data_IF_317725098407
#
_entry.id   IF_317725098407
#
_cell.length_a   1.000
_cell.length_b   1.000
_cell.length_c   1.000
_cell.angle_alpha   90.00
_cell.angle_beta   90.00
_cell.angle_gamma   90.00
#
_symmetry.space_group_name_H-M   'P 1'
#
loop_
_entity.id
_entity.type
_entity.pdbx_description
1 polymer ?
#
# COMPACT_ATOMS: atom_id res chain seq x y z
N UNK A 1 -19.69 -14.63 -2.84
CA UNK A 1 -18.36 -14.09 -3.17
C UNK A 1 -18.32 -14.05 -4.76
N UNK A 2 -17.70 -12.73 -5.16
CA UNK A 2 -17.08 -12.44 -6.33
C UNK A 2 -15.59 -11.98 -5.97
N UNK A 3 -15.04 -12.27 -6.72
CA UNK A 3 -13.67 -12.64 -6.95
C UNK A 3 -12.99 -12.02 -8.53
N UNK A 4 -12.39 -10.57 -8.20
CA UNK A 4 -11.94 -10.57 -9.69
C UNK A 4 -10.35 -10.59 -9.79
N UNK A 5 -9.77 -11.22 -10.47
CA UNK A 5 -8.21 -11.21 -11.03
C UNK A 5 -7.89 -10.99 -11.99
N UNK A 6 -6.80 -10.68 -12.33
CA UNK A 6 -5.79 -9.78 -13.11
C UNK A 6 -4.96 -10.76 -13.36
N UNK A 7 -5.28 -11.38 -14.87
CA UNK A 7 -4.40 -12.23 -15.39
C UNK A 7 -2.64 -11.24 -15.73
N UNK A 8 -1.56 -11.22 -14.97
CA UNK A 8 -0.75 -10.68 -15.78
C UNK A 8 -0.36 -10.97 -17.02
N UNK A 9 -0.60 -10.15 -18.03
CA UNK A 9 -0.02 -9.75 -19.36
C UNK A 9 1.31 -9.52 -19.26
N UNK A 10 2.28 -10.25 -19.22
CA UNK A 10 3.80 -10.04 -19.09
C UNK A 10 4.23 -8.99 -19.60
N UNK A 11 5.06 -8.42 -18.61
CA UNK A 11 6.32 -7.58 -19.09
C UNK A 11 7.60 -8.30 -18.75
N UNK A 12 8.21 -8.52 -19.77
CA UNK A 12 9.77 -9.14 -19.52
C UNK A 12 10.22 -9.11 -18.40
N UNK A 13 10.86 -10.57 -18.00
CA UNK A 13 11.67 -10.92 -16.80
C UNK A 13 11.95 -12.47 -16.94
N UNK A 14 12.88 -12.65 -17.97
CA UNK A 14 13.51 -14.00 -18.44
C UNK A 14 13.37 -14.80 -17.25
N UNK A 15 12.61 -15.90 -16.57
CA UNK A 15 13.07 -17.30 -15.77
C UNK A 15 12.38 -17.92 -16.33
N UNK A 16 12.96 -19.20 -16.83
CA UNK A 16 12.04 -20.03 -17.74
C UNK A 16 11.26 -21.11 -16.54
N UNK A 17 10.30 -21.35 -16.77
CA UNK A 17 9.29 -22.34 -16.83
C UNK A 17 7.99 -22.20 -17.12
N UNK A 18 6.88 -23.22 -17.70
CA UNK A 18 5.95 -22.85 -18.72
C UNK A 18 4.76 -22.78 -17.54
N UNK A 19 3.76 -21.63 -17.74
CA UNK A 19 2.59 -21.53 -17.31
C UNK A 19 1.50 -22.26 -18.05
N UNK A 20 0.82 -23.32 -17.30
CA UNK A 20 -0.49 -24.18 -18.11
C UNK A 20 -0.78 -25.10 -17.06
N UNK A 21 -2.06 -24.19 -16.26
CA UNK A 21 -3.58 -24.46 -16.12
C UNK A 21 -4.13 -23.60 -15.22
N UNK A 22 -6.10 -23.54 -15.07
CA UNK A 22 -6.84 -22.99 -15.12
C UNK A 22 -6.90 -23.37 -13.24
N UNK A 23 -7.38 -21.99 -12.60
CA UNK A 23 -7.26 -22.09 -11.06
C UNK A 23 -8.63 -22.67 -10.75
N UNK A 24 -8.49 -24.21 -10.31
CA UNK A 24 -9.67 -24.43 -9.44
C UNK A 24 -9.91 -24.03 -8.11
N UNK A 25 -11.00 -23.60 -7.66
CA UNK A 25 -11.89 -22.94 -6.80
C UNK A 25 -11.40 -23.56 -5.12
N UNK A 26 -10.73 -24.71 -5.32
CA UNK A 26 -9.50 -25.08 -4.11
C UNK A 26 -8.41 -24.92 -3.88
N UNK A 27 -7.12 -23.67 -4.87
CA UNK A 27 -6.07 -23.75 -4.95
C UNK A 27 -5.96 -22.44 -3.18
N UNK A 28 -6.64 -22.06 -2.83
CA UNK A 28 -6.17 -21.26 -1.73
C UNK A 28 -5.65 -21.95 -0.43
N UNK A 29 -4.23 -22.02 -0.71
CA UNK A 29 -3.04 -22.62 -0.16
C UNK A 29 -3.33 -22.17 1.44
N UNK A 30 -3.04 -23.34 2.35
CA UNK A 30 -2.87 -22.96 3.97
C UNK A 30 -2.47 -21.59 4.50
N UNK A 31 -3.51 -20.52 5.46
CA UNK A 31 -3.49 -19.21 5.82
C UNK A 31 -1.93 -20.16 7.20
N UNK A 32 -1.16 -19.70 7.49
CA UNK A 32 -0.43 -19.92 8.07
C UNK A 32 -0.75 -19.01 9.54
N UNK A 33 -1.13 -19.97 10.80
CA UNK A 33 -1.33 -18.83 11.78
C UNK A 33 -0.34 -17.86 12.22
N UNK A 34 -1.47 -16.69 12.87
CA UNK A 34 -0.35 -15.21 13.04
C UNK A 34 0.58 -15.08 14.17
N UNK A 35 1.56 -16.28 13.70
CA UNK A 35 2.69 -16.58 14.96
C UNK A 35 3.62 -16.01 14.65
N UNK A 36 3.93 -16.39 13.25
CA UNK A 36 5.19 -16.57 12.37
C UNK A 36 5.81 -14.62 11.72
N UNK A 37 5.70 -13.97 12.72
CA UNK A 37 6.20 -12.42 12.66
C UNK A 37 7.90 -12.63 12.39
N UNK A 38 7.47 -12.71 11.13
CA UNK A 38 9.47 -12.71 10.63
C UNK A 38 8.67 -11.07 9.12
N UNK A 39 9.15 -10.14 10.24
CA UNK A 39 9.10 -8.97 9.38
C UNK A 39 7.99 -7.85 8.73
N UNK A 40 6.86 -8.07 9.19
CA UNK A 40 5.86 -7.03 8.86
C UNK A 40 6.62 -5.73 9.59
N UNK A 41 6.47 -4.65 9.11
CA UNK A 41 6.75 -3.15 9.74
C UNK A 41 5.48 -3.59 10.73
N UNK A 42 5.51 -3.26 11.99
CA UNK A 42 4.59 -3.33 12.46
C UNK A 42 3.42 -1.84 12.76
N UNK A 43 3.06 -1.68 11.80
CA UNK A 43 2.20 -0.44 12.08
C UNK A 43 0.69 -0.69 13.11
N UNK A 44 1.54 -0.61 13.88
CA UNK A 44 0.60 -0.38 15.30
C UNK A 44 -0.65 0.83 14.78
N UNK A 45 -2.05 -0.32 15.25
CA UNK A 45 -2.83 0.93 15.21
C UNK A 45 -3.72 1.17 13.71
N UNK A 46 -3.24 0.49 12.21
CA UNK A 46 -4.13 0.32 11.30
C UNK A 46 -5.59 -0.70 11.19
N UNK A 47 -6.40 0.28 11.15
CA UNK A 47 -8.05 -0.74 11.44
C UNK A 47 -7.97 -1.73 10.38
N UNK A 48 -6.99 -2.27 9.77
CA UNK A 48 -6.88 -3.95 9.03
C UNK A 48 -6.09 -4.61 9.39
N UNK A 49 -6.54 -6.23 9.54
CA UNK A 49 -5.51 -7.08 9.36
C UNK A 49 -4.47 -7.45 8.03
N UNK A 50 -3.57 -7.47 7.72
CA UNK A 50 -2.96 -7.78 6.87
C UNK A 50 -2.24 -9.41 7.09
N UNK A 51 -1.96 -9.99 5.84
CA UNK A 51 -1.82 -11.76 6.06
C UNK A 51 -0.56 -11.90 4.95
N UNK A 52 0.60 -12.17 5.41
CA UNK A 52 1.51 -12.75 4.13
C UNK A 52 0.76 -13.92 3.43
N UNK A 53 0.26 -14.91 2.06
CA UNK A 53 -0.05 -15.36 2.10
C UNK A 53 1.00 -15.83 0.62
N UNK A 54 1.17 -17.69 0.84
CA UNK A 54 1.92 -17.86 -0.03
C UNK A 54 1.10 -18.17 -1.38
N UNK A 55 1.43 -18.41 -2.05
CA UNK A 55 0.32 -18.54 -3.12
C UNK A 55 1.12 -19.43 -4.32
N UNK A 56 0.42 -20.25 -5.30
CA UNK A 56 1.47 -21.05 -6.55
C UNK A 56 2.51 -19.60 -7.42
N UNK A 57 1.70 -18.21 -7.36
CA UNK A 57 1.67 -17.46 -7.92
C UNK A 57 3.11 -16.64 -7.47
N UNK A 58 3.75 -16.75 -5.98
CA UNK A 58 4.76 -16.32 -5.14
C UNK A 58 3.91 -15.84 -3.82
N UNK A 59 4.65 -14.92 -3.07
CA UNK A 59 4.15 -14.51 -1.94
C UNK A 59 3.48 -13.44 -2.53
N UNK A 60 1.98 -12.80 -1.46
CA UNK A 60 1.21 -12.17 -1.57
C UNK A 60 0.80 -11.57 -0.10
N UNK A 61 0.30 -10.35 0.11
CA UNK A 61 -0.29 -9.43 1.31
C UNK A 61 -2.26 -9.56 0.82
N UNK A 62 -2.50 -10.42 1.66
CA UNK A 62 -3.90 -9.87 2.05
C UNK A 62 -4.18 -9.23 2.99
N UNK A 63 -4.71 -8.13 2.56
CA UNK A 63 -5.74 -6.93 3.18
C UNK A 63 -7.09 -7.13 3.19
N UNK A 64 -7.37 -8.06 5.02
CA UNK A 64 -9.17 -7.45 4.91
C UNK A 64 -9.18 -6.12 5.55
N UNK A 65 -10.44 -5.78 5.51
CA UNK A 65 -10.80 -4.48 6.03
C UNK A 65 -11.57 -4.80 7.01
N UNK A 66 -11.32 -4.23 7.81
CA UNK A 66 -12.79 -4.05 8.94
C UNK A 66 -12.43 -2.55 9.11
N UNK A 67 -13.66 -2.64 10.22
CA UNK A 67 -14.81 -1.39 10.10
C UNK A 67 -13.99 -1.01 12.01
N UNK A 68 -13.69 0.30 12.00
CA UNK A 68 -13.34 0.66 13.38
C UNK A 68 -14.36 1.93 13.60
N UNK A 69 -14.12 1.70 15.09
CA UNK A 69 -14.90 3.34 15.95
C UNK A 69 -16.04 2.17 16.65
N UNK A 70 -16.94 2.95 17.22
CA UNK A 70 -17.35 2.56 18.95
C UNK A 70 -18.45 1.40 18.22
N UNK A 71 -18.89 1.17 17.60
CA UNK A 71 -20.01 0.41 16.93
C UNK A 71 -19.17 -0.96 15.91
N UNK A 72 -18.02 -0.44 16.16
CA UNK A 72 -17.01 -2.13 15.91
C UNK A 72 -16.99 -3.16 17.01
N UNK A 73 -17.64 -2.81 18.00
CA UNK A 73 -17.92 -4.13 19.46
C UNK A 73 -19.02 -4.62 19.06
N UNK A 74 -20.10 -4.18 17.69
CA UNK A 74 -21.30 -5.09 17.32
C UNK A 74 -21.28 -5.57 15.96
N UNK A 75 -20.38 -4.94 15.16
CA UNK A 75 -19.98 -5.35 13.88
C UNK A 75 -18.46 -4.77 13.38
N UNK A 76 -17.95 -6.03 13.04
CA UNK A 76 -16.23 -5.67 13.35
C UNK A 76 -16.04 -5.59 11.79
N UNK A 77 -16.67 -6.15 10.89
CA UNK A 77 -16.27 -6.58 9.91
C UNK A 77 -17.12 -6.07 8.50
N UNK A 78 -18.17 -5.25 8.77
CA UNK A 78 -19.13 -5.85 7.93
C UNK A 78 -19.35 -3.91 7.68
N UNK A 79 -19.47 -3.73 6.49
CA UNK A 79 -20.07 -2.29 5.45
C UNK A 79 -21.53 -2.14 4.85
N UNK A 80 -21.72 -1.15 5.21
CA UNK A 80 -22.98 -1.10 4.25
C UNK A 80 -23.26 -1.22 2.46
N UNK A 81 -23.97 -2.48 2.09
CA UNK A 81 -23.32 -2.15 0.45
C UNK A 81 -24.16 -1.89 -0.35
N UNK A 82 -23.31 -1.17 -0.84
CA UNK A 82 -23.88 0.29 -2.00
C UNK A 82 -23.46 -0.02 -3.34
N UNK A 83 -23.37 -1.63 -3.43
CA UNK A 83 -22.34 -2.29 -5.04
C UNK A 83 -21.22 -2.95 -5.20
N UNK A 84 -20.96 -3.31 -5.90
CA UNK A 84 -19.68 -4.22 -5.45
C UNK A 84 -18.39 -3.22 -6.08
N UNK A 85 -19.21 -2.35 -7.17
CA UNK A 85 -18.09 -1.24 -7.73
C UNK A 85 -16.93 -0.29 -6.67
N UNK A 86 -18.73 0.18 -5.40
CA UNK A 86 -17.79 0.90 -4.77
C UNK A 86 -17.19 -0.16 -3.31
N UNK A 87 -17.06 -0.97 -2.55
CA UNK A 87 -16.60 -1.75 -2.08
C UNK A 87 -15.19 -1.38 -1.83
N UNK A 88 -14.60 -1.06 -0.68
CA UNK A 88 -13.86 -0.54 -0.39
C UNK A 88 -12.06 -1.69 -1.15
N UNK A 89 -12.68 -2.99 -1.08
CA UNK A 89 -11.00 -3.65 -1.81
C UNK A 89 -11.62 -3.56 -3.41
N UNK A 90 -12.57 -3.20 -4.17
CA UNK A 90 -12.61 -3.36 -5.36
C UNK A 90 -12.51 -1.21 -5.66
N UNK A 91 -12.41 -0.49 -5.01
CA UNK A 91 -11.64 0.70 -5.10
C UNK A 91 -10.05 1.07 -5.04
N UNK A 92 -9.82 0.47 -3.96
CA UNK A 92 -8.29 -0.08 -4.11
C UNK A 92 -7.49 -0.38 -4.96
N UNK A 93 -8.58 -1.83 -5.60
CA UNK A 93 -8.07 -2.56 -6.33
C UNK A 93 -7.99 -1.55 -8.17
N UNK A 94 -8.50 -1.23 -8.66
CA UNK A 94 -8.83 -0.45 -9.58
C UNK A 94 -7.96 0.52 -9.17
N UNK A 95 -7.80 1.23 -8.16
CA UNK A 95 -6.78 2.33 -8.23
C UNK A 95 -5.49 1.92 -8.62
N UNK A 96 -5.25 0.96 -7.55
CA UNK A 96 -3.73 0.12 -7.54
C UNK A 96 -3.18 -0.40 -9.74
N UNK A 97 -4.46 -0.91 -9.97
CA UNK A 97 -4.40 -1.39 -11.65
C UNK A 97 -3.90 0.32 -12.06
N UNK A 98 -4.65 1.21 -11.98
CA UNK A 98 -4.41 2.56 -12.74
C UNK A 98 -3.19 3.21 -12.35
N UNK A 99 -2.43 3.16 -11.25
CA UNK A 99 -1.29 3.50 -10.91
C UNK A 99 -0.48 2.48 -11.14
N UNK A 100 -0.21 1.47 -11.66
CA UNK A 100 0.51 0.40 -12.16
C UNK A 100 0.73 0.28 -13.54
N UNK A 101 -0.32 0.55 -13.81
CA UNK A 101 -0.65 1.03 -15.41
C UNK A 101 0.24 2.64 -15.88
N UNK A 102 0.62 3.66 -14.93
CA UNK A 102 1.37 4.60 -14.99
C UNK A 102 2.42 4.23 -14.45
N UNK A 103 2.92 3.32 -14.54
CA UNK A 103 4.24 3.15 -14.22
C UNK A 103 4.79 3.27 -12.80
N UNK A 104 3.90 3.44 -11.84
CA UNK A 104 4.40 4.26 -10.32
C UNK A 104 4.01 2.84 -9.61
N UNK A 105 5.44 3.20 -8.23
CA UNK A 105 5.68 1.89 -7.67
C UNK A 105 5.10 1.85 -6.60
N UNK A 106 3.83 0.71 -6.54
CA UNK A 106 2.94 0.56 -5.92
C UNK A 106 3.35 -1.20 -6.15
N UNK A 107 2.79 -1.56 -4.94
CA UNK A 107 2.74 -3.15 -5.19
C UNK A 107 1.48 -3.89 -6.11
N UNK A 108 1.78 -4.43 -6.85
CA UNK A 108 0.80 -5.03 -8.04
C UNK A 108 -0.84 -5.41 -7.31
N UNK A 109 -1.44 -5.66 -7.96
CA UNK A 109 -3.08 -5.90 -7.39
C UNK A 109 -3.53 -7.18 -8.44
N UNK A 110 -3.50 -8.18 -7.33
CA UNK A 110 -3.79 -9.60 -7.82
C UNK A 110 -5.12 -9.76 -7.72
N UNK A 111 -5.92 -9.72 -6.96
CA UNK A 111 -6.88 -10.01 -6.72
C UNK A 111 -7.57 -8.90 -5.55
N UNK A 112 -9.11 -8.95 -5.58
CA UNK A 112 -10.04 -8.29 -4.81
C UNK A 112 -11.66 -9.35 -4.39
N UNK A 113 -12.00 -9.29 -3.59
CA UNK A 113 -13.15 -10.26 -3.04
C UNK A 113 -14.20 -8.90 -2.37
N UNK A 114 -14.98 -9.37 -2.42
CA UNK A 114 -16.41 -8.74 -2.07
C UNK A 114 -17.81 -10.13 -1.46
N UNK A 115 -17.88 -10.12 -0.14
CA UNK A 115 -18.66 -11.19 0.37
C UNK A 115 -19.83 -10.47 1.24
N UNK A 116 -20.77 -10.57 0.19
CA UNK A 116 -22.04 -9.89 0.78
C UNK A 116 -23.03 -10.49 1.30
N UNK A 117 -23.40 -9.96 2.66
CA UNK A 117 -24.15 -10.54 3.56
C UNK A 117 -26.09 -9.68 2.74
N UNK A 118 -27.00 -9.70 3.84
CA UNK A 118 -28.28 -9.16 3.07
C UNK A 118 -28.00 -7.30 3.55
N UNK A 119 -27.45 -6.62 4.65
CA UNK A 119 -26.94 -5.23 3.88
C UNK A 119 -25.74 -5.04 4.04
N UNK A 120 -24.70 -5.58 4.66
CA UNK A 120 -23.47 -5.65 4.84
C UNK A 120 -22.86 -6.04 3.68
N UNK A 121 -21.19 -5.78 3.49
CA UNK A 121 -20.60 -6.86 2.71
C UNK A 121 -18.94 -6.90 3.85
N UNK A 122 -18.50 -7.63 3.44
CA UNK A 122 -16.93 -7.88 3.95
C UNK A 122 -16.29 -7.96 2.30
N UNK A 123 -14.66 -7.52 2.69
CA UNK A 123 -13.88 -7.25 1.60
C UNK A 123 -12.52 -7.59 2.06
N UNK A 124 -11.78 -7.68 1.17
CA UNK A 124 -10.30 -7.92 0.94
C UNK A 124 -9.46 -7.69 -0.48
N UNK A 125 -8.56 -6.78 -0.61
CA UNK A 125 -7.45 -7.00 -1.19
C UNK A 125 -6.10 -7.66 -1.44
N UNK A 126 -5.54 -8.70 -2.45
CA UNK A 126 -4.44 -9.56 -2.18
C UNK A 126 -3.57 -8.31 -3.19
N UNK A 127 -2.39 -8.08 -3.00
CA UNK A 127 -1.23 -7.23 -3.54
C UNK A 127 -0.45 -8.58 -3.80
N UNK A 128 0.38 -8.48 -5.07
CA UNK A 128 1.94 -9.16 -4.91
C UNK A 128 2.81 -7.96 -3.27
N UNK A 129 3.39 -9.21 -2.82
CA UNK A 129 4.59 -8.75 -1.77
C UNK A 129 5.63 -8.53 -2.12
N UNK A 130 6.09 -7.28 -1.67
CA UNK A 130 7.33 -6.75 -2.10
C UNK A 130 8.65 -7.25 -1.71
N UNK A 131 9.34 -7.68 -1.60
CA UNK A 131 10.58 -8.96 -1.06
C UNK A 131 11.50 -7.77 -0.59
N UNK A 132 11.91 -8.13 0.56
CA UNK A 132 13.50 -7.31 0.65
C UNK A 132 13.14 -5.68 0.93
N UNK A 133 12.28 -5.52 1.29
CA UNK A 133 11.59 -4.41 1.40
C UNK A 133 11.62 -3.89 3.34
N UNK A 134 11.62 -2.43 3.72
CA UNK A 134 11.84 -2.16 5.12
C UNK A 134 11.22 -0.97 4.83
N UNK A 135 10.72 -0.27 5.97
CA UNK A 135 10.21 0.73 6.31
C UNK A 135 10.97 2.14 6.39
N UNK A 136 10.42 3.29 5.47
CA UNK A 136 10.93 4.65 5.94
C UNK A 136 11.46 4.54 7.07
N UNK A 137 10.46 4.40 8.36
CA UNK A 137 10.73 4.61 9.35
C UNK A 137 11.87 3.47 10.57
N UNK A 138 12.24 2.45 9.46
CA UNK A 138 13.44 1.34 9.66
C UNK A 138 14.94 2.27 9.20
N UNK A 139 14.72 2.98 7.99
CA UNK A 139 15.63 3.78 7.40
C UNK A 139 16.18 4.68 8.17
N UNK A 140 15.10 5.63 8.71
CA UNK A 140 15.64 6.68 9.29
C UNK A 140 16.13 6.10 10.69
N UNK A 141 15.75 5.40 11.02
CA UNK A 141 16.46 5.26 12.45
C UNK A 141 18.00 4.72 12.46
N UNK A 142 18.04 3.97 11.36
CA UNK A 142 19.42 3.36 10.77
C UNK A 142 20.35 4.37 9.81
N UNK A 143 19.66 5.76 9.81
CA UNK A 143 20.57 6.52 9.46
C UNK A 143 20.75 6.16 7.75
N UNK A 144 19.90 5.71 7.10
CA UNK A 144 19.68 5.08 5.90
C UNK A 144 18.73 5.57 4.23
N UNK A 145 17.90 6.77 5.24
CA UNK A 145 16.54 7.07 4.49
C UNK A 145 17.50 7.50 3.32
N UNK A 146 16.75 7.34 2.55
CA UNK A 146 17.22 8.16 0.36
C UNK A 146 16.37 9.26 0.50
N UNK A 147 16.49 10.36 1.29
CA UNK A 147 15.28 12.10 1.02
C UNK A 147 15.17 11.98 -0.24
N UNK A 148 16.37 12.41 -0.75
CA UNK A 148 15.87 13.15 -2.42
C UNK A 148 15.07 12.21 -3.05
N UNK A 149 15.16 10.82 -3.14
CA UNK A 149 14.48 9.53 -3.92
C UNK A 149 12.97 9.71 -3.39
N UNK A 150 12.83 9.93 -2.32
CA UNK A 150 11.50 9.93 -1.79
C UNK A 150 10.44 11.08 -1.92
N UNK A 151 11.71 12.33 -1.94
CA UNK A 151 10.49 13.62 -2.22
C UNK A 151 10.64 12.87 -3.78
N UNK A 152 11.41 12.95 -4.82
CA UNK A 152 11.09 12.89 -6.22
C UNK A 152 10.05 11.65 -6.42
N UNK A 153 10.07 10.62 -5.52
CA UNK A 153 9.38 9.75 -5.64
C UNK A 153 7.47 10.23 -5.47
N UNK A 154 7.35 10.62 -4.27
CA UNK A 154 6.39 11.46 -4.40
C UNK A 154 5.89 12.10 -5.43
N UNK A 155 6.82 13.54 -5.60
CA UNK A 155 6.41 14.21 -7.22
C UNK A 155 5.59 13.73 -8.08
N UNK A 156 6.68 12.06 -8.42
CA UNK A 156 5.79 11.38 -9.89
C UNK A 156 4.27 10.79 -9.30
N UNK A 157 4.15 10.73 -7.93
CA UNK A 157 2.74 10.50 -7.77
C UNK A 157 1.68 11.55 -7.25
N UNK A 158 2.16 12.69 -7.80
CA UNK A 158 1.15 13.64 -7.36
C UNK A 158 1.15 14.48 -8.76
N UNK A 159 2.50 14.20 -9.58
CA UNK A 159 2.06 14.70 -10.96
C UNK A 159 0.86 13.72 -11.93
N UNK A 160 1.19 12.46 -11.46
CA UNK A 160 -0.06 11.30 -12.00
C UNK A 160 -1.53 11.99 -11.21
N UNK A 161 -1.38 13.09 -10.46
CA UNK A 161 -3.15 13.21 -9.92
C UNK A 161 -3.06 11.99 -9.06
N UNK A 162 -2.09 10.94 -8.33
CA UNK A 162 -2.51 10.48 -7.09
C UNK A 162 -2.57 11.22 -5.98
N UNK A 163 -3.69 11.23 -5.34
CA UNK A 163 -4.12 11.65 -4.07
C UNK A 163 -4.07 10.32 -2.87
N UNK A 164 -3.13 10.52 -2.56
CA UNK A 164 -3.34 9.32 -1.17
C UNK A 164 -3.40 9.90 0.41
N UNK A 165 -4.52 9.51 0.59
CA UNK A 165 -5.42 9.88 1.57
C UNK A 165 -4.87 9.69 3.03
N UNK A 166 -3.45 9.02 3.54
CA UNK A 166 -3.30 8.69 4.52
C UNK A 166 -1.81 8.44 4.18
N UNK A 167 -0.89 9.48 3.23
CA UNK A 167 0.19 9.01 3.37
C UNK A 167 1.83 9.45 4.69
N UNK A 168 2.13 8.60 5.13
CA UNK A 168 2.52 8.50 6.86
C UNK A 168 4.27 7.72 6.45
N UNK A 169 5.00 8.28 7.28
CA UNK A 169 6.06 7.32 7.04
C UNK A 169 6.52 6.02 6.85
N UNK A 170 5.26 4.91 7.77
CA UNK A 170 4.89 3.24 7.85
C UNK A 170 4.19 2.94 6.07
N UNK A 171 3.73 3.76 5.21
CA UNK A 171 3.57 3.86 4.22
C UNK A 171 4.14 3.88 3.09
N UNK A 172 5.59 4.33 3.67
CA UNK A 172 6.29 4.12 2.16
C UNK A 172 7.74 3.02 2.65
N UNK A 173 8.01 1.95 1.90
CA UNK A 173 8.64 0.72 1.82
C UNK A 173 9.70 1.62 0.95
N UNK A 174 11.25 1.10 1.43
CA UNK A 174 12.48 0.97 0.84
C UNK A 174 13.03 -0.05 0.19
N UNK A 175 13.31 -0.43 -0.41
CA UNK A 175 14.38 -1.38 -1.27
C UNK A 175 15.59 -1.63 -1.16
N UNK A 176 16.43 -2.64 -0.74
CA UNK A 176 18.01 -2.47 -0.54
C UNK A 176 18.65 -1.77 -2.69
N UNK A 177 18.19 -1.77 -3.52
CA UNK A 177 18.17 -1.05 -4.42
C UNK A 177 17.86 0.61 -4.72
N UNK A 178 17.53 1.08 -3.71
CA UNK A 178 16.98 2.25 -3.56
C UNK A 178 16.07 2.80 -4.45
N UNK A 179 14.77 1.82 -4.20
CA UNK A 179 13.60 1.68 -4.39
C UNK A 179 12.50 2.41 -3.90
N UNK A 180 11.97 3.19 -3.69
CA UNK A 180 10.80 3.78 -3.57
C UNK A 180 9.40 3.22 -3.51
N UNK A 181 8.64 2.39 -2.61
CA UNK A 181 7.17 2.00 -3.02
C UNK A 181 6.25 3.00 -1.68
N UNK A 182 5.05 3.17 -2.30
CA UNK A 182 4.05 3.70 -1.58
C UNK A 182 2.62 2.31 -1.62
N UNK A 183 2.64 2.26 -0.08
CA UNK A 183 1.62 1.12 0.24
C UNK A 183 0.53 1.72 0.64
N UNK A 184 -0.63 0.79 1.13
CA UNK A 184 -1.97 1.64 1.74
C UNK A 184 -2.81 2.77 1.12
N UNK A 185 -3.30 2.42 -0.39
CA UNK A 185 -3.89 3.47 -1.81
C UNK A 185 -5.60 3.21 -0.75
N UNK A 186 -5.96 2.45 0.58
CA UNK A 186 -7.32 3.00 0.87
C UNK A 186 -7.27 4.49 1.00
N UNK A 187 -8.86 4.65 0.97
CA UNK A 187 -9.34 5.74 0.87
C UNK A 187 -8.24 7.12 -0.20
N UNK A 188 -8.01 6.42 -0.92
CA UNK A 188 -7.17 7.35 -1.70
C UNK A 188 -7.66 7.47 -3.29
N UNK A 189 -7.24 8.16 -4.07
CA UNK A 189 -8.01 8.82 -4.98
C UNK A 189 -7.25 8.87 -6.28
N UNK A 190 -7.79 9.15 -7.87
CA UNK A 190 -6.93 10.18 -9.08
C UNK A 190 -7.79 10.82 -8.56
N UNK A 191 -7.15 12.45 -8.48
CA UNK A 191 -7.79 13.51 -8.82
C UNK A 191 -6.67 14.76 -9.85
N UNK A 192 -7.46 15.60 -10.21
CA UNK A 192 -6.93 16.59 -11.58
C UNK A 192 -6.44 17.61 -11.34
N UNK A 193 -6.49 18.05 -9.66
CA UNK A 193 -6.11 19.72 -8.98
C UNK A 193 -5.03 19.05 -7.73
N UNK A 194 -4.09 18.98 -8.39
CA UNK A 194 -2.55 18.83 -7.09
C UNK A 194 -2.41 19.26 -6.85
N UNK A 195 -2.48 21.02 -6.96
CA UNK A 195 -2.17 22.50 -6.16
C UNK A 195 -2.93 22.69 -4.86
N UNK A 196 -4.45 21.79 -4.80
CA UNK A 196 -4.98 21.88 -3.64
C UNK A 196 -4.74 20.82 -2.34
N UNK A 197 -4.28 19.64 -2.69
CA UNK A 197 -4.15 18.92 -1.58
C UNK A 197 -2.46 18.52 -1.29
N UNK A 198 -1.75 18.68 -2.38
CA UNK A 198 -0.29 17.88 -2.46
C UNK A 198 0.59 18.65 -1.25
N UNK A 199 0.33 20.04 -0.78
CA UNK A 199 0.87 20.26 0.73
C UNK A 199 0.77 19.78 1.44
N UNK A 200 -0.57 19.09 1.80
CA UNK A 200 -1.67 19.20 2.75
C UNK A 200 -0.64 17.51 2.63
N UNK A 201 -0.53 16.97 1.83
CA UNK A 201 0.00 15.24 2.06
C UNK A 201 1.33 15.40 2.36
N UNK A 202 2.09 16.36 1.77
CA UNK A 202 3.52 16.71 2.13
C UNK A 202 3.47 16.92 3.77
N UNK A 203 2.79 17.83 4.49
CA UNK A 203 2.68 18.30 6.11
C UNK A 203 2.33 16.89 6.67
N UNK A 204 1.66 16.21 6.18
CA UNK A 204 0.97 14.74 6.62
C UNK A 204 2.23 13.83 6.78
N UNK A 205 2.84 13.77 6.00
CA UNK A 205 4.13 12.51 5.77
C UNK A 205 5.28 13.40 6.87
N UNK A 206 5.49 14.67 6.93
CA UNK A 206 6.25 15.47 7.73
C UNK A 206 5.93 15.02 9.39
N UNK A 207 4.74 15.33 9.53
CA UNK A 207 4.12 15.22 11.08
C UNK A 207 4.08 13.69 11.40
N UNK A 208 4.11 12.69 10.46
CA UNK A 208 4.29 11.37 10.93
C UNK A 208 5.84 10.71 11.14
N UNK A 209 7.16 11.71 10.67
CA UNK A 209 8.43 11.45 10.39
C UNK A 209 8.65 12.11 12.03
N UNK A 210 8.38 13.32 11.86
CA UNK A 210 8.72 13.81 13.50
C UNK A 210 8.11 13.12 14.74
N UNK A 211 6.88 11.95 14.36
CA UNK A 211 6.13 11.69 15.41
C UNK A 211 6.56 10.47 15.58
N UNK A 212 6.93 9.85 14.37
CA UNK A 212 7.50 8.24 14.70
C UNK A 212 8.86 7.91 14.93
N UNK A 213 9.68 8.97 13.91
CA UNK A 213 11.13 8.82 14.48
C UNK A 213 12.12 9.48 15.40
N UNK A 214 11.24 10.38 16.63
CA UNK A 214 11.62 11.10 17.72
C UNK A 214 12.69 10.51 18.51
N UNK A 215 13.56 9.35 18.56
CA UNK A 215 14.35 9.06 19.18
C UNK A 215 15.43 9.19 18.25
N UNK A 216 15.51 9.81 16.97
CA UNK A 216 16.35 9.38 15.81
C UNK A 216 17.95 10.94 15.22
N UNK A 217 17.68 11.49 16.46
CA UNK A 217 18.55 12.90 16.34
C UNK A 217 17.59 13.77 15.32
N UNK A 218 17.03 14.80 16.42
CA UNK A 218 15.75 15.80 15.38
C UNK A 218 16.82 16.65 14.72
N UNK A 219 17.88 17.49 14.82
CA UNK A 219 18.89 18.09 13.93
C UNK A 219 18.56 17.00 12.15
N UNK A 220 19.55 15.52 12.87
CA UNK A 220 19.55 15.05 11.38
C UNK A 220 18.23 14.61 10.58
N UNK A 221 17.06 14.57 11.13
CA UNK A 221 15.78 13.70 10.94
C UNK A 221 15.03 15.71 10.17
N UNK A 222 15.17 16.41 10.98
CA UNK A 222 15.30 17.99 10.03
C UNK A 222 16.10 17.89 8.56
N UNK A 223 16.88 17.78 9.06
CA UNK A 223 17.52 17.73 7.11
C UNK A 223 17.32 16.72 6.15
N UNK A 224 17.06 15.83 6.55
CA UNK A 224 16.82 14.85 5.61
C UNK A 224 14.92 15.02 5.07
N UNK A 225 14.19 15.73 5.91
CA UNK A 225 12.85 16.20 5.75
C UNK A 225 13.24 17.37 4.92
N UNK A 226 14.06 18.41 4.92
CA UNK A 226 14.09 19.37 3.92
C UNK A 226 14.88 18.81 2.94
N UNK A 227 15.63 17.87 2.38
CA UNK A 227 16.07 17.46 1.63
C UNK A 227 14.99 16.54 0.23
N UNK A 228 14.10 15.93 1.42
CA UNK A 228 12.62 15.18 0.63
C UNK A 228 12.17 16.62 0.37
N UNK A 229 11.97 17.33 0.61
CA UNK A 229 11.16 19.08 0.45
C UNK A 229 11.32 19.22 -0.89
N UNK A 230 12.90 19.48 -0.53
CA UNK A 230 13.96 20.22 -2.23
C UNK A 230 13.53 19.29 -3.29
N UNK A 231 14.00 18.37 -3.53
CA UNK A 231 13.46 17.26 -4.34
C UNK A 231 12.47 16.87 -4.93
N UNK A 232 11.42 17.21 -3.69
CA UNK A 232 10.12 16.94 -4.05
C UNK A 232 9.62 18.42 -5.04
N UNK A 233 10.00 19.46 -4.77
CA UNK A 233 10.02 20.65 -5.32
C UNK A 233 10.62 20.89 -6.86
N UNK A 234 11.71 20.17 -6.69
CA UNK A 234 12.56 20.57 -7.65
C UNK A 234 11.68 19.05 -8.97
N UNK A 235 11.17 18.28 -8.80
CA UNK A 235 10.44 17.40 -9.14
C UNK A 235 9.03 17.52 -9.96
N UNK A 236 8.52 18.56 -9.21
CA UNK A 236 7.14 18.97 -9.64
C UNK A 236 8.03 20.38 -10.46
N UNK A 237 6.82 20.29 -11.66
CA UNK A 237 6.78 21.67 -12.23
C UNK A 237 6.03 23.31 -11.96
#
# INVERSE_FOLDING_TARGET
IIVKAVHRQDRHRRIGQPFGQPLDQRGLARTRRPGDRQNLPAGQGGRGSAWFVQAQAGCAVLKHYRRGGLLAKWVSDSYIYSGLARSRGFREFRLLQALTAKSLPVPAPLAAFCRRGLVTYQAGLLTERLLDTHSLVAAVRNSSAPWSAIGETVARFHRAGAHHGDLNANNILLDDHGGVFIIDWDKSVLENAPDTWCGKVLDRLQRSLLKECQGSGLPALQDGIAQLRSAYHKAMP
#
